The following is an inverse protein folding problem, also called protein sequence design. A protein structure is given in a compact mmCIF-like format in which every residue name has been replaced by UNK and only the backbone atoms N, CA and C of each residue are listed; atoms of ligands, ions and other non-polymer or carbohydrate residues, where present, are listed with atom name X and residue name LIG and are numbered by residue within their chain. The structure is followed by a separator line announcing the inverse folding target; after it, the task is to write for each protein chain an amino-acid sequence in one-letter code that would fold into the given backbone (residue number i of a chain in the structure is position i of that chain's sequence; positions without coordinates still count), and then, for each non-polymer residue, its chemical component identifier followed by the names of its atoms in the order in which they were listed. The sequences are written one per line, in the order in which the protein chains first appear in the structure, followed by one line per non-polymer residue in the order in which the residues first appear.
data_IF_489281704193
#
_entry.id   IF_489281704193
#
_cell.length_a   1.000
_cell.length_b   1.000
_cell.length_c   1.000
_cell.angle_alpha   90.00
_cell.angle_beta   90.00
_cell.angle_gamma   90.00
#
_symmetry.space_group_name_H-M   'P 1'
#
loop_
_entity.id
_entity.type
_entity.pdbx_description
1 polymer ?
#
# COMPACT_ATOMS: atom_id res chain seq x y z
N UNK A 1 22.89 6.28 -61.60
CA UNK A 1 21.76 6.33 -62.03
C UNK A 1 21.32 5.42 -62.24
N UNK A 2 20.61 3.90 -61.61
CA UNK A 2 19.56 3.88 -60.84
C UNK A 2 19.69 2.57 -60.03
N UNK A 3 20.10 2.93 -58.53
CA UNK A 3 19.65 1.31 -57.78
C UNK A 3 18.19 0.56 -57.78
N UNK A 4 17.79 -0.64 -57.66
CA UNK A 4 16.78 -1.33 -57.53
C UNK A 4 17.23 -2.61 -56.89
N UNK A 5 17.90 -2.84 -55.66
CA UNK A 5 17.26 -3.81 -54.85
C UNK A 5 16.03 -3.84 -53.97
N UNK A 6 15.15 -4.97 -54.12
CA UNK A 6 14.17 -5.01 -53.78
C UNK A 6 14.51 -6.23 -52.96
N UNK A 7 14.29 -6.95 -51.59
CA UNK A 7 14.54 -7.87 -50.41
C UNK A 7 13.27 -7.51 -49.73
N UNK A 8 12.64 -8.31 -49.41
CA UNK A 8 11.57 -8.48 -48.69
C UNK A 8 11.50 -8.46 -47.12
N UNK A 9 11.42 -7.56 -46.60
CA UNK A 9 11.56 -7.52 -44.54
C UNK A 9 10.21 -8.29 -44.05
N UNK A 10 10.44 -9.56 -43.99
CA UNK A 10 9.37 -10.56 -42.96
C UNK A 10 9.29 -9.90 -41.71
N UNK A 11 8.27 -9.51 -41.35
CA UNK A 11 7.73 -8.92 -39.90
C UNK A 11 7.92 -10.29 -38.75
N UNK A 12 9.17 -10.19 -38.89
CA UNK A 12 9.33 -11.26 -37.18
C UNK A 12 8.13 -11.11 -36.48
N UNK A 13 7.81 -12.18 -35.66
CA UNK A 13 6.62 -12.68 -34.93
C UNK A 13 6.78 -11.46 -33.41
N UNK A 14 5.70 -10.71 -33.08
CA UNK A 14 5.46 -10.11 -32.09
C UNK A 14 5.71 -10.65 -30.82
N UNK A 15 6.70 -10.88 -30.51
CA UNK A 15 7.19 -10.84 -28.70
C UNK A 15 5.93 -10.43 -28.30
N UNK A 16 4.71 -11.34 -27.77
CA UNK A 16 3.69 -11.37 -26.79
C UNK A 16 4.32 -9.95 -25.53
N UNK A 17 3.83 -8.77 -25.72
CA UNK A 17 3.81 -8.10 -24.79
C UNK A 17 3.14 -8.61 -23.48
N UNK A 18 4.49 -9.30 -22.86
CA UNK A 18 4.22 -9.47 -21.55
C UNK A 18 3.82 -8.40 -20.28
N UNK A 19 2.61 -8.23 -20.70
CA UNK A 19 2.11 -7.36 -19.63
C UNK A 19 1.90 -7.16 -18.25
N UNK A 20 2.89 -6.36 -17.81
CA UNK A 20 3.46 -6.80 -16.54
C UNK A 20 1.85 -7.33 -15.14
N UNK A 21 1.83 -8.32 -14.95
CA UNK A 21 0.85 -8.81 -14.29
C UNK A 21 0.01 -7.67 -13.54
N UNK A 22 -0.60 -7.15 -14.04
CA UNK A 22 -1.19 -5.99 -13.22
C UNK A 22 -1.34 -5.85 -11.52
N UNK A 23 -0.03 -5.33 -10.82
CA UNK A 23 0.36 -5.64 -9.65
C UNK A 23 -1.18 -5.59 -9.05
N UNK A 24 -1.43 -6.42 -8.11
CA UNK A 24 -3.12 -6.50 -7.52
C UNK A 24 -2.79 -5.03 -6.93
N UNK A 25 -3.97 -3.42 -6.90
CA UNK A 25 -3.69 -2.99 -6.27
C UNK A 25 -3.68 -2.62 -4.75
N UNK A 26 -2.24 -2.34 -4.47
CA UNK A 26 -1.78 -2.28 -3.26
C UNK A 26 -2.83 -1.80 -2.27
N UNK A 27 -3.50 -2.48 -1.33
CA UNK A 27 -4.76 -2.58 -0.79
C UNK A 27 -4.44 -1.62 0.25
N UNK A 28 -4.64 -0.38 0.90
CA UNK A 28 -4.52 0.82 1.39
C UNK A 28 -4.94 -0.16 3.15
N UNK A 29 -4.65 0.40 4.33
CA UNK A 29 -5.23 0.23 5.76
C UNK A 29 -6.46 -0.04 6.10
N UNK A 30 -6.93 1.13 5.19
CA UNK A 30 -8.68 1.46 4.97
C UNK A 30 -9.34 1.01 4.32
N UNK A 31 -8.87 0.23 2.99
CA UNK A 31 -9.49 -0.96 2.39
C UNK A 31 -9.71 -2.33 3.98
N UNK A 32 -8.89 -2.20 4.26
CA UNK A 32 -9.01 -3.20 5.21
C UNK A 32 -10.12 -3.24 6.33
N UNK A 33 -10.02 -2.21 6.76
CA UNK A 33 -11.42 -1.82 7.48
C UNK A 33 -12.95 -1.91 7.41
N UNK A 34 -13.23 -1.42 5.73
CA UNK A 34 -14.29 -1.97 5.09
C UNK A 34 -14.87 -3.38 4.48
N UNK A 35 -13.89 -4.22 4.64
CA UNK A 35 -13.52 -5.59 4.31
C UNK A 35 -14.07 -5.44 2.48
N UNK A 36 -14.52 -4.45 2.50
CA UNK A 36 -14.60 -4.18 1.03
C UNK A 36 -13.72 -3.84 0.19
N UNK A 37 -13.83 -3.00 -1.18
CA UNK A 37 -13.09 -2.87 -2.51
C UNK A 37 -13.04 -0.62 -1.73
N UNK A 38 -14.15 -0.46 -1.00
CA UNK A 38 -14.60 0.87 -0.76
C UNK A 38 -13.23 1.27 0.37
N UNK A 39 -12.97 2.55 0.29
CA UNK A 39 -11.85 2.39 1.30
C UNK A 39 -12.70 3.36 2.41
N UNK A 40 -12.78 2.70 3.64
CA UNK A 40 -13.06 3.69 4.75
C UNK A 40 -11.90 4.57 5.94
N UNK A 41 -12.13 5.58 5.64
CA UNK A 41 -11.00 6.11 6.28
C UNK A 41 -11.74 6.89 7.82
N UNK A 42 -11.47 6.35 8.93
CA UNK A 42 -12.31 6.33 10.23
C UNK A 42 -11.80 8.35 10.86
N UNK A 43 -12.69 8.54 11.74
CA UNK A 43 -12.31 10.51 12.16
C UNK A 43 -10.79 9.81 13.05
N UNK A 44 -10.61 9.37 14.04
CA UNK A 44 -9.34 8.91 14.38
C UNK A 44 -8.09 9.27 13.71
N UNK A 45 -8.45 8.86 12.31
CA UNK A 45 -7.01 8.97 11.11
C UNK A 45 -6.93 10.29 10.67
N UNK A 46 -6.51 11.20 11.58
CA UNK A 46 -6.65 12.75 11.67
C UNK A 46 -5.58 12.82 10.05
N UNK A 47 -4.02 13.01 10.65
CA UNK A 47 -2.91 13.42 9.97
C UNK A 47 -2.33 12.01 9.82
N UNK A 48 -2.24 12.02 7.94
CA UNK A 48 -1.98 10.71 7.56
C UNK A 48 -0.86 10.56 6.47
N UNK A 49 0.29 10.26 7.25
CA UNK A 49 1.68 10.35 5.88
C UNK A 49 1.65 8.51 5.18
N UNK A 50 2.32 8.71 4.20
CA UNK A 50 2.49 7.23 3.65
C UNK A 50 4.10 7.39 2.99
N UNK A 51 4.83 6.97 3.44
CA UNK A 51 6.42 6.21 3.38
C UNK A 51 6.51 5.07 2.20
N UNK A 52 7.04 5.89 0.79
CA UNK A 52 7.36 4.00 0.19
C UNK A 52 9.52 3.89 -0.39
N UNK A 53 9.64 3.04 0.67
CA UNK A 53 10.94 2.60 0.29
C UNK A 53 11.12 1.31 -0.04
N UNK A 54 12.25 0.96 -1.01
CA UNK A 54 12.64 -0.73 -0.94
C UNK A 54 11.64 -1.40 -1.10
N UNK A 55 10.32 -0.88 -1.89
CA UNK A 55 9.24 -2.12 -1.70
C UNK A 55 8.64 -2.16 -0.56
N UNK A 56 8.87 -1.42 0.42
CA UNK A 56 8.11 -1.08 1.80
C UNK A 56 7.02 -0.38 1.84
N UNK A 57 6.13 -0.01 2.20
CA UNK A 57 4.78 1.26 2.52
C UNK A 57 4.94 1.45 3.79
N UNK A 58 4.81 2.28 4.11
CA UNK A 58 4.60 2.75 5.77
C UNK A 58 3.87 3.72 5.92
N UNK A 59 2.51 3.35 6.70
CA UNK A 59 1.35 4.16 6.42
C UNK A 59 1.66 4.80 8.38
N UNK A 60 1.47 6.00 8.13
CA UNK A 60 1.88 6.99 9.71
C UNK A 60 0.44 7.76 9.77
N UNK A 61 0.17 7.53 11.00
CA UNK A 61 -1.13 8.14 11.41
C UNK A 61 -1.46 8.70 12.90
N UNK A 62 -1.08 10.25 12.83
CA UNK A 62 -1.13 10.56 14.17
C UNK A 62 -2.34 10.99 14.50
N UNK A 63 -3.41 10.60 15.53
CA UNK A 63 -4.64 10.56 16.56
C UNK A 63 -4.19 11.23 17.76
N UNK A 64 -5.76 12.41 18.10
CA UNK A 64 -5.76 12.27 19.45
C UNK A 64 -6.65 12.06 19.90
N UNK A 65 -7.48 10.39 19.30
CA UNK A 65 -8.18 9.70 19.91
C UNK A 65 -7.95 8.32 19.77
N UNK A 66 -6.84 7.94 20.69
CA UNK A 66 -6.77 6.39 20.51
C UNK A 66 -7.76 5.16 21.00
N UNK A 67 -8.26 6.21 21.86
CA UNK A 67 -9.63 5.07 22.68
C UNK A 67 -10.52 4.49 21.24
N UNK A 68 -10.57 5.73 20.34
CA UNK A 68 -11.95 5.52 19.73
C UNK A 68 -10.81 4.30 18.55
N UNK A 69 -9.63 4.21 18.23
CA UNK A 69 -8.99 3.57 17.24
C UNK A 69 -9.00 2.15 17.23
N UNK A 70 -8.94 1.92 18.74
CA UNK A 70 -8.60 0.44 19.47
C UNK A 70 -8.80 -0.90 18.83
N UNK A 71 -10.12 -0.42 18.48
CA UNK A 71 -11.34 -1.73 17.73
C UNK A 71 -10.70 -1.96 16.55
N UNK A 72 -9.93 -0.57 15.30
CA UNK A 72 -10.18 -1.02 14.51
C UNK A 72 -8.95 -1.41 14.11
N UNK A 73 -7.77 -0.61 14.85
CA UNK A 73 -6.59 -0.85 15.04
C UNK A 73 -6.33 -2.61 15.55
N UNK A 74 -6.95 -3.17 16.09
CA UNK A 74 -6.59 -4.63 16.02
C UNK A 74 -7.56 -5.81 15.02
N UNK A 75 -8.80 -4.68 14.28
CA UNK A 75 -8.98 -5.50 13.06
C UNK A 75 -7.71 -5.51 11.95
N UNK A 76 -6.73 -4.13 12.23
CA UNK A 76 -6.00 -4.30 11.12
C UNK A 76 -4.74 -5.40 11.20
N UNK A 77 -4.42 -5.26 12.47
CA UNK A 77 -3.90 -6.44 12.75
C UNK A 77 -4.05 -7.99 12.47
N UNK A 78 -5.57 -8.30 12.22
CA UNK A 78 -6.21 -9.26 12.04
C UNK A 78 -6.03 -9.44 10.75
N UNK A 79 -6.20 -8.54 9.79
CA UNK A 79 -6.07 -8.53 8.01
C UNK A 79 -4.61 -8.66 7.93
N UNK A 80 -3.60 -8.46 8.63
CA UNK A 80 -1.94 -8.75 8.06
C UNK A 80 -1.54 -7.21 7.92
N UNK A 81 -1.73 -6.35 8.66
CA UNK A 81 -1.01 -5.51 9.25
C UNK A 81 -0.17 -5.38 10.28
N UNK A 82 0.91 -5.18 10.07
CA UNK A 82 1.69 -4.97 11.10
C UNK A 82 1.30 -3.64 12.22
N UNK A 83 0.95 -3.08 13.31
CA UNK A 83 0.51 -2.61 13.99
C UNK A 83 1.31 -1.68 15.03
N UNK A 84 2.19 -0.33 15.60
CA UNK A 84 2.75 -0.11 16.15
C UNK A 84 2.22 1.19 16.60
N UNK A 85 2.02 1.16 17.84
CA UNK A 85 1.60 2.25 18.37
C UNK A 85 2.62 2.96 19.33
N UNK A 86 2.80 4.33 19.28
CA UNK A 86 3.56 5.23 20.18
C UNK A 86 2.68 6.48 20.49
N UNK A 87 2.32 6.19 21.99
CA UNK A 87 1.67 7.14 22.83
C UNK A 87 2.53 8.59 23.07
N UNK A 88 1.87 9.30 23.24
CA UNK A 88 2.95 10.88 23.60
C UNK A 88 2.48 11.32 24.27
N UNK A 89 2.97 11.76 25.85
CA UNK A 89 3.19 12.32 26.77
C UNK A 89 1.65 13.17 27.27
N UNK A 90 0.99 13.10 26.25
CA UNK A 90 -0.95 14.01 26.79
C UNK A 90 -1.37 13.02 26.25
N UNK A 91 -2.58 13.07 27.28
CA UNK A 91 -3.45 11.53 27.05
C UNK A 91 -4.20 12.16 25.34
N UNK A 92 -4.69 10.68 24.83
CA UNK A 92 -5.08 10.30 23.83
C UNK A 92 -4.57 10.86 22.74
N UNK A 93 -3.28 11.80 22.26
CA UNK A 93 -2.22 11.42 21.67
C UNK A 93 -1.21 10.50 21.18
N UNK A 94 -0.95 10.04 20.08
CA UNK A 94 -0.46 9.02 19.71
C UNK A 94 -0.17 9.01 18.15
N UNK A 95 1.26 8.88 17.66
CA UNK A 95 1.61 7.65 16.31
C UNK A 95 1.03 6.36 16.22
N UNK A 96 0.42 6.40 14.96
CA UNK A 96 0.36 4.95 14.67
C UNK A 96 1.14 4.52 12.82
N UNK A 97 1.87 3.72 13.07
CA UNK A 97 2.39 3.17 12.23
C UNK A 97 1.82 1.69 11.94
N UNK A 98 2.12 1.74 10.76
CA UNK A 98 1.33 0.59 9.71
C UNK A 98 1.93 0.12 8.47
N UNK A 99 2.63 -1.05 8.37
CA UNK A 99 3.28 -1.93 7.03
C UNK A 99 2.54 -3.33 7.40
N UNK A 100 2.72 -3.70 6.17
CA UNK A 100 1.72 -5.64 5.84
C UNK A 100 2.81 -6.16 6.78
N UNK A 101 2.62 -7.11 7.60
CA UNK A 101 3.27 -8.18 8.33
C UNK A 101 4.04 -8.53 7.67
N UNK A 102 3.91 -9.11 6.50
CA UNK A 102 5.10 -9.78 5.62
C UNK A 102 6.35 -8.88 5.21
N UNK A 103 6.31 -7.99 5.18
CA UNK A 103 7.40 -7.11 5.04
C UNK A 103 7.81 -6.88 6.31
N UNK A 104 7.21 -6.60 7.28
CA UNK A 104 7.95 -6.40 8.67
C UNK A 104 8.66 -7.27 8.98
N UNK A 105 8.03 -9.11 8.85
CA UNK A 105 8.82 -10.49 9.45
C UNK A 105 10.23 -10.49 8.14
N UNK A 106 10.58 -9.72 7.52
CA UNK A 106 11.31 -9.74 6.25
C UNK A 106 13.27 -9.19 6.57
N UNK A 107 12.82 -8.37 8.24
CA UNK A 107 13.82 -7.39 8.56
C UNK A 107 14.71 -8.16 9.71
#
# INVERSE_FOLDING_TARGET
MTSHTRITHTPAARTADARPAAAAPLRTPYHSLSGADEMLVPDWAQRRSVYRSSGRTLYVVETDRLTDARSDLKRLDRAGWNVTVSELPSSERARIALTRKELARAA
#
